data_IF_579062031352
#
_entry.id   IF_579062031352
#
_cell.length_a   1.000
_cell.length_b   1.000
_cell.length_c   1.000
_cell.angle_alpha   90.00
_cell.angle_beta   90.00
_cell.angle_gamma   90.00
#
_symmetry.space_group_name_H-M   'P 1'
#
loop_
_entity.id
_entity.type
_entity.pdbx_description
1 polymer ?
#
# COMPACT_ATOMS: atom_id res chain seq x y z
N UNK A 1 20.45 31.02 22.87
CA UNK A 1 19.04 30.02 23.37
C UNK A 1 17.78 29.74 22.58
N UNK A 2 18.04 31.14 21.76
CA UNK A 2 17.83 30.31 19.95
C UNK A 2 17.58 29.33 19.25
N UNK A 3 18.63 28.98 18.95
CA UNK A 3 19.04 27.87 18.56
C UNK A 3 18.24 26.67 18.88
N UNK A 4 18.44 26.65 20.21
CA UNK A 4 18.21 25.14 20.85
C UNK A 4 16.63 24.80 20.44
N UNK A 5 15.89 25.91 20.83
CA UNK A 5 14.53 25.90 20.59
C UNK A 5 14.00 25.62 18.83
N UNK A 6 14.69 26.35 18.01
CA UNK A 6 14.64 25.82 16.50
C UNK A 6 15.01 24.47 16.29
N UNK A 7 16.29 24.03 17.01
CA UNK A 7 16.44 22.23 16.95
C UNK A 7 15.49 21.13 17.54
N UNK A 8 14.63 21.96 18.82
CA UNK A 8 13.39 21.18 19.01
C UNK A 8 11.79 21.28 18.46
N UNK A 9 11.97 22.37 17.78
CA UNK A 9 11.08 22.41 16.92
C UNK A 9 10.70 21.79 15.50
N UNK A 10 11.88 21.74 14.84
CA UNK A 10 12.56 20.97 13.91
C UNK A 10 12.62 18.94 14.36
N UNK A 11 12.87 18.73 15.20
CA UNK A 11 13.02 17.46 15.84
C UNK A 11 11.54 17.10 15.81
N UNK A 12 11.08 17.80 16.61
CA UNK A 12 9.31 17.62 16.97
C UNK A 12 8.60 17.38 15.69
N UNK A 13 8.73 18.73 14.59
CA UNK A 13 8.21 18.04 13.24
C UNK A 13 8.33 17.21 12.71
N UNK A 14 9.43 16.81 12.53
CA UNK A 14 10.11 15.67 11.75
C UNK A 14 9.60 14.23 12.74
N UNK A 15 8.73 14.59 13.91
CA UNK A 15 8.43 13.16 14.34
C UNK A 15 6.41 12.81 14.23
N UNK A 16 6.36 14.60 14.51
CA UNK A 16 4.83 14.51 14.41
C UNK A 16 4.10 14.69 12.81
N UNK A 17 4.93 15.01 11.87
CA UNK A 17 4.33 15.11 10.35
C UNK A 17 4.31 13.61 9.78
N UNK A 18 5.32 12.90 9.90
CA UNK A 18 5.24 11.65 9.58
C UNK A 18 4.10 10.71 10.11
N UNK A 19 4.15 10.99 11.48
CA UNK A 19 2.91 10.48 12.44
C UNK A 19 1.29 10.83 12.13
N UNK A 20 1.35 11.55 11.53
CA UNK A 20 0.15 12.40 11.29
C UNK A 20 -0.09 11.99 10.04
N UNK A 21 0.74 11.90 9.23
CA UNK A 21 0.62 11.64 7.45
C UNK A 21 0.21 10.31 7.82
N UNK A 22 1.07 9.12 8.19
CA UNK A 22 0.87 7.42 8.53
C UNK A 22 -0.95 7.29 8.82
N UNK A 23 -0.98 8.32 10.24
CA UNK A 23 -2.42 8.24 10.78
C UNK A 23 -3.71 8.72 10.11
N UNK A 24 -3.91 9.79 8.74
CA UNK A 24 -4.55 10.04 8.25
C UNK A 24 -4.61 8.96 6.98
N UNK A 25 -3.22 8.20 6.58
CA UNK A 25 -3.91 7.40 5.30
C UNK A 25 -4.57 6.35 5.81
N UNK A 26 -3.88 5.59 6.96
CA UNK A 26 -4.74 4.74 7.73
C UNK A 26 -6.29 4.62 7.89
N UNK A 27 -6.57 5.89 8.33
CA UNK A 27 -7.99 6.20 8.36
C UNK A 27 -8.72 6.63 7.53
N UNK A 28 -7.99 6.71 6.30
CA UNK A 28 -8.80 6.53 5.25
C UNK A 28 -8.72 5.43 4.15
N UNK A 29 -7.44 4.64 4.34
CA UNK A 29 -7.65 3.16 3.57
C UNK A 29 -9.10 2.51 4.65
N UNK A 30 -8.93 2.44 5.71
CA UNK A 30 -10.07 1.88 6.29
C UNK A 30 -11.96 2.50 5.86
N UNK A 31 -11.61 3.40 4.88
CA UNK A 31 -12.80 3.45 4.40
C UNK A 31 -13.15 3.14 2.94
N UNK A 32 -11.92 2.91 2.20
CA UNK A 32 -11.99 2.08 0.89
C UNK A 32 -13.03 0.46 1.14
N UNK A 33 -13.53 0.26 -0.20
CA UNK A 33 -14.16 -0.80 -0.08
C UNK A 33 -12.91 -2.08 -0.23
N UNK A 34 -12.82 -3.00 0.38
CA UNK A 34 -12.29 -4.09 0.40
C UNK A 34 -12.82 -5.18 -0.39
N UNK A 35 -12.24 -5.40 -1.82
CA UNK A 35 -12.93 -6.83 -2.08
C UNK A 35 -12.51 -8.36 -1.74
N UNK A 36 -13.86 -8.79 -1.54
CA UNK A 36 -14.20 -10.35 -0.63
C UNK A 36 -14.47 -11.27 -1.53
N UNK A 37 -13.91 -12.30 -1.52
CA UNK A 37 -14.70 -13.51 -2.09
C UNK A 37 -15.05 -13.63 -3.83
N UNK A 38 -13.86 -12.37 -4.11
CA UNK A 38 -14.25 -12.60 -5.95
C UNK A 38 -13.23 -13.70 -6.18
N UNK A 39 -13.52 -13.53 -7.42
CA UNK A 39 -12.45 -14.24 -8.65
C UNK A 39 -11.73 -13.11 -9.38
N UNK A 40 -10.76 -12.52 -9.44
CA UNK A 40 -10.14 -11.52 -10.08
C UNK A 40 -8.71 -12.45 -11.21
N UNK A 41 -8.81 -12.20 -12.60
CA UNK A 41 -7.93 -11.92 -13.34
C UNK A 41 -7.04 -10.81 -13.52
N UNK A 42 -5.68 -11.02 -13.33
CA UNK A 42 -4.37 -10.15 -13.72
C UNK A 42 -3.62 -10.48 -14.98
N UNK A 43 -4.60 -9.81 -15.72
CA UNK A 43 -3.85 -9.68 -17.31
C UNK A 43 -2.44 -8.65 -16.89
N UNK A 44 -1.13 -9.28 -17.61
CA UNK A 44 -0.04 -8.80 -17.88
C UNK A 44 1.08 -9.15 -18.95
N UNK A 45 1.58 -8.16 -19.80
CA UNK A 45 1.93 -8.15 -20.95
C UNK A 45 2.95 -9.43 -21.23
N UNK A 46 4.32 -8.97 -19.95
CA UNK A 46 5.38 -9.62 -19.75
C UNK A 46 5.73 -10.57 -18.77
N UNK A 47 6.69 -11.65 -18.83
CA UNK A 47 6.92 -12.46 -16.75
C UNK A 47 7.26 -10.91 -16.90
N UNK A 48 7.53 -11.43 -14.78
CA UNK A 48 7.87 -10.53 -14.12
C UNK A 48 7.32 -9.14 -13.61
N UNK A 49 5.74 -8.97 -14.54
CA UNK A 49 5.31 -8.06 -14.38
C UNK A 49 4.82 -7.98 -13.07
N UNK A 50 4.09 -9.13 -12.26
CA UNK A 50 3.27 -8.84 -11.50
C UNK A 50 3.81 -8.86 -9.89
N UNK A 51 5.43 -9.20 -10.40
CA UNK A 51 6.57 -8.92 -9.12
C UNK A 51 6.59 -7.34 -9.19
N UNK A 52 7.15 -7.16 -10.18
CA UNK A 52 8.28 -5.81 -10.04
C UNK A 52 6.78 -5.03 -10.41
N UNK A 53 5.85 -4.41 -10.90
CA UNK A 53 4.62 -3.17 -10.88
C UNK A 53 3.38 -3.47 -10.15
N UNK A 54 2.93 -5.12 -9.46
CA UNK A 54 1.79 -5.46 -8.87
C UNK A 54 2.14 -6.02 -7.80
N UNK A 55 3.56 -6.46 -7.13
CA UNK A 55 3.28 -7.50 -6.24
C UNK A 55 2.69 -6.90 -4.93
N UNK A 56 2.82 -5.30 -4.36
CA UNK A 56 1.78 -4.82 -3.37
C UNK A 56 0.34 -4.96 -3.28
N UNK A 57 -0.29 -5.53 -4.91
CA UNK A 57 -1.48 -5.26 -5.19
C UNK A 57 -2.19 -6.81 -5.45
N UNK A 58 -0.86 -8.06 -5.90
CA UNK A 58 -1.47 -9.14 -5.90
C UNK A 58 -1.20 -9.87 -4.66
N UNK A 59 -0.13 -9.28 -3.64
CA UNK A 59 0.25 -9.46 -1.85
C UNK A 59 -1.73 -9.22 -1.08
N UNK A 60 -2.28 -8.20 -1.58
CA UNK A 60 -3.29 -7.33 -0.93
C UNK A 60 -4.22 -8.12 -1.71
N UNK A 61 -4.42 -8.88 -2.65
CA UNK A 61 -5.92 -9.04 -3.06
C UNK A 61 -6.09 -10.94 -2.84
N UNK A 62 -4.70 -11.30 -2.98
CA UNK A 62 -4.33 -12.67 -2.33
C UNK A 62 -4.45 -13.11 -0.61
N UNK A 63 -4.49 -11.90 -0.12
CA UNK A 63 -4.72 -11.85 1.87
C UNK A 63 -5.90 -13.29 1.96
N UNK A 64 -5.72 -14.11 2.71
CA UNK A 64 -6.15 -15.34 3.34
C UNK A 64 -7.75 -14.89 3.51
N UNK A 65 -8.01 -13.91 4.27
CA UNK A 65 -9.08 -13.58 5.45
C UNK A 65 -9.86 -12.77 4.31
N UNK A 66 -9.77 -12.25 3.03
CA UNK A 66 -10.50 -11.72 1.69
C UNK A 66 -11.31 -12.51 1.34
N UNK A 67 -10.69 -14.18 1.37
CA UNK A 67 -11.11 -14.81 0.23
C UNK A 67 -11.38 -15.06 -0.93
N UNK A 68 -10.29 -14.12 -1.54
CA UNK A 68 -10.29 -14.05 -3.01
C UNK A 68 -9.81 -15.13 -3.86
N UNK A 69 -10.04 -15.09 -4.93
CA UNK A 69 -9.01 -15.91 -5.90
C UNK A 69 -8.50 -15.33 -7.13
N UNK A 70 -7.17 -15.30 -7.40
CA UNK A 70 -6.31 -14.19 -7.85
C UNK A 70 -5.71 -15.36 -9.48
N UNK A 71 -6.33 -15.07 -10.43
CA UNK A 71 -5.49 -15.75 -11.42
C UNK A 71 -4.68 -14.86 -12.13
N UNK A 72 -3.20 -15.13 -12.65
CA UNK A 72 -2.22 -14.50 -13.73
C UNK A 72 -2.74 -15.04 -14.68
N UNK A 73 -2.55 -14.08 -16.09
CA UNK A 73 -2.64 -14.55 -17.07
C UNK A 73 -1.51 -13.59 -18.11
N UNK A 74 -0.27 -14.09 -18.50
CA UNK A 74 0.52 -13.04 -19.15
C UNK A 74 0.34 -13.77 -20.67
N UNK A 75 0.44 -12.37 -21.88
CA UNK A 75 0.30 -12.74 -22.97
C UNK A 75 1.42 -12.84 -23.69
N UNK A 76 2.56 -12.63 -23.25
CA UNK A 76 3.65 -13.12 -23.54
C UNK A 76 4.58 -14.45 -22.78
N UNK A 77 5.88 -14.97 -23.68
CA UNK A 77 6.92 -16.09 -22.80
C UNK A 77 7.94 -15.57 -21.92
#
# INVERSE_FOLDING_TARGET
MTSWLGISLLATLLVLLPALYTYLVRAMQARLPVLRSKRICLLIAHPDDEAMFFAPTVLALTRPQTGNHVKILCLST
#
